data_IF_101694607703
#
_entry.id   IF_101694607703
#
_cell.length_a   1.000
_cell.length_b   1.000
_cell.length_c   1.000
_cell.angle_alpha   90.00
_cell.angle_beta   90.00
_cell.angle_gamma   90.00
#
_symmetry.space_group_name_H-M   'P 1'
#
loop_
_entity.id
_entity.type
_entity.pdbx_description
1 polymer ?
#
# COMPACT_ATOMS: atom_id res chain seq x y z
N UNK A 1 11.37 -19.85 -22.32
CA UNK A 1 12.00 -18.75 -21.21
C UNK A 1 10.86 -17.76 -21.11
N UNK A 2 9.72 -17.35 -20.06
CA UNK A 2 9.09 -16.26 -20.68
C UNK A 2 9.81 -14.95 -20.07
N UNK A 3 9.51 -13.82 -20.81
CA UNK A 3 9.51 -12.23 -19.97
C UNK A 3 8.54 -12.43 -18.79
N UNK A 4 9.66 -11.46 -17.74
CA UNK A 4 9.07 -11.04 -17.02
C UNK A 4 7.28 -10.46 -16.70
N UNK A 5 6.95 -9.98 -17.85
CA UNK A 5 5.95 -9.04 -17.48
C UNK A 5 4.75 -10.45 -17.96
N UNK A 6 5.31 -11.41 -18.84
CA UNK A 6 4.35 -12.65 -19.33
C UNK A 6 4.46 -13.08 -18.32
N UNK A 7 5.14 -14.02 -17.39
CA UNK A 7 5.62 -14.91 -16.17
C UNK A 7 4.58 -13.94 -14.90
N UNK A 8 4.53 -12.69 -14.79
CA UNK A 8 3.82 -12.20 -13.71
C UNK A 8 2.35 -12.12 -14.56
N UNK A 9 1.89 -11.63 -15.50
CA UNK A 9 0.32 -11.72 -16.39
C UNK A 9 -0.09 -13.59 -15.88
N UNK A 10 0.58 -14.31 -16.37
CA UNK A 10 0.42 -15.86 -16.49
C UNK A 10 -0.48 -15.94 -14.51
N UNK A 11 1.11 -15.46 -13.37
CA UNK A 11 0.80 -15.84 -12.37
C UNK A 11 -0.69 -14.87 -11.65
N UNK A 12 -0.87 -13.67 -11.89
CA UNK A 12 -1.97 -13.07 -11.57
C UNK A 12 -3.04 -13.40 -12.51
N UNK A 13 -3.63 -14.16 -13.64
CA UNK A 13 -4.01 -14.43 -14.53
C UNK A 13 -4.67 -16.35 -13.26
N UNK A 14 -3.70 -16.72 -13.48
CA UNK A 14 -3.95 -18.14 -12.58
C UNK A 14 -4.63 -17.92 -11.58
N UNK A 15 -4.01 -16.97 -10.56
CA UNK A 15 -5.08 -16.65 -9.40
C UNK A 15 -6.55 -16.38 -9.42
N UNK A 16 -6.66 -15.49 -10.65
CA UNK A 16 -7.86 -14.97 -11.03
C UNK A 16 -9.00 -16.04 -11.26
N UNK A 17 -8.06 -16.98 -11.80
CA UNK A 17 -9.23 -17.94 -12.76
C UNK A 17 -9.60 -19.01 -11.54
N UNK A 18 -8.10 -19.52 -11.11
CA UNK A 18 -8.47 -20.80 -9.41
C UNK A 18 -8.70 -20.48 -8.48
N UNK A 19 -8.25 -19.53 -8.41
CA UNK A 19 -8.64 -19.00 -6.29
C UNK A 19 -9.76 -18.78 -6.52
N UNK A 20 -10.37 -18.82 -7.06
CA UNK A 20 -12.02 -18.17 -6.84
C UNK A 20 -11.79 -16.70 -6.71
N UNK A 21 -11.09 -16.10 -6.34
CA UNK A 21 -10.79 -14.17 -6.61
C UNK A 21 -12.16 -13.64 -7.47
N UNK A 22 -13.05 -13.23 -7.45
CA UNK A 22 -13.20 -11.68 -6.47
C UNK A 22 -14.24 -12.48 -5.60
N UNK A 23 -15.18 -13.26 -5.70
CA UNK A 23 -16.36 -13.74 -4.34
C UNK A 23 -16.20 -14.10 -3.52
N UNK A 24 -15.55 -15.45 -3.54
CA UNK A 24 -15.14 -15.93 -2.04
C UNK A 24 -13.94 -15.29 -0.99
N UNK A 25 -13.60 -14.41 -1.32
CA UNK A 25 -12.37 -13.23 -0.75
C UNK A 25 -13.13 -12.67 0.64
N UNK A 26 -14.38 -12.84 0.15
CA UNK A 26 -14.81 -11.92 1.80
C UNK A 26 -15.53 -13.09 2.33
N UNK A 27 -15.60 -14.53 2.54
CA UNK A 27 -16.40 -15.54 2.57
C UNK A 27 -15.70 -15.73 4.23
N UNK A 28 -14.52 -15.69 4.29
CA UNK A 28 -13.37 -16.05 5.65
C UNK A 28 -12.69 -14.42 6.45
N UNK A 29 -14.45 -13.63 6.37
CA UNK A 29 -13.76 -12.18 6.72
C UNK A 29 -13.35 -12.41 8.55
N UNK A 30 -12.58 -11.36 9.11
CA UNK A 30 -12.23 -11.12 10.65
C UNK A 30 -13.15 -10.23 10.73
N UNK A 31 -13.42 -9.81 12.32
CA UNK A 31 -13.70 -8.91 12.58
C UNK A 31 -12.44 -7.71 13.73
N UNK A 32 -12.32 -6.35 13.28
CA UNK A 32 -11.31 -6.14 14.27
C UNK A 32 -12.20 -4.87 14.83
N UNK A 33 -11.77 -4.72 15.95
CA UNK A 33 -12.16 -3.64 17.25
C UNK A 33 -11.29 -2.66 16.71
N UNK A 34 -11.47 -1.94 16.35
CA UNK A 34 -11.02 0.05 16.11
C UNK A 34 -10.22 0.26 17.51
N UNK A 35 -11.60 0.47 18.54
CA UNK A 35 -11.46 1.20 19.45
C UNK A 35 -10.10 0.43 20.48
N UNK A 36 -10.24 -1.17 20.54
CA UNK A 36 -8.95 -1.43 21.15
C UNK A 36 -7.91 -1.56 20.35
N UNK A 37 -8.20 -1.77 19.24
CA UNK A 37 -6.64 -1.71 18.18
C UNK A 37 -7.11 -1.33 16.85
N UNK A 38 -6.51 -0.42 16.58
CA UNK A 38 -6.43 0.56 15.08
C UNK A 38 -5.58 -0.09 14.14
N UNK A 39 -4.69 -0.26 14.83
CA UNK A 39 -3.04 -1.06 13.89
C UNK A 39 -3.08 -2.53 12.83
N UNK A 40 -4.50 -3.45 14.13
CA UNK A 40 -4.65 -4.24 13.55
C UNK A 40 -5.56 -4.19 11.84
N UNK A 41 -5.91 -2.90 11.72
CA UNK A 41 -7.02 -2.54 10.59
C UNK A 41 -6.23 -1.91 9.29
N UNK A 42 -4.71 -1.96 9.52
CA UNK A 42 -4.10 -0.53 8.71
C UNK A 42 -3.29 -2.12 7.94
N UNK A 43 -3.78 -1.62 6.60
CA UNK A 43 -2.86 -2.49 5.53
C UNK A 43 -4.35 -3.48 4.95
N UNK A 44 -5.04 -3.85 5.26
CA UNK A 44 -6.24 -5.10 5.80
C UNK A 44 -7.41 -4.28 4.40
N UNK A 45 -8.34 -5.77 3.90
CA UNK A 45 -8.64 -5.39 2.73
C UNK A 45 -10.16 -5.14 3.28
N UNK A 46 -10.78 -4.38 3.28
CA UNK A 46 -12.55 -4.11 3.78
C UNK A 46 -13.41 -5.31 3.17
N UNK A 47 -13.99 -6.45 3.90
CA UNK A 47 -15.07 -7.01 3.59
C UNK A 47 -16.58 -6.49 3.58
N UNK A 48 -16.90 -5.51 4.11
CA UNK A 48 -18.22 -5.03 4.17
C UNK A 48 -18.60 -3.07 3.44
N UNK A 49 -19.72 -3.08 3.43
CA UNK A 49 -19.70 -1.93 3.61
C UNK A 49 -19.59 -0.90 4.43
N UNK A 50 -19.12 0.11 4.52
CA UNK A 50 -19.26 1.50 5.56
C UNK A 50 -19.75 2.30 5.07
N UNK A 51 -20.93 2.45 5.75
CA UNK A 51 -21.95 3.39 5.26
C UNK A 51 -22.36 4.53 6.50
N UNK A 52 -22.65 5.52 6.31
CA UNK A 52 -22.43 6.81 6.76
C UNK A 52 -24.45 6.79 7.78
N UNK A 53 -24.29 6.49 9.36
CA UNK A 53 -24.67 6.55 10.15
C UNK A 53 -26.30 7.34 9.80
N UNK A 54 -25.97 9.31 9.65
CA UNK A 54 -26.20 10.78 9.15
C UNK A 54 -25.98 10.94 8.14
N UNK A 55 -26.12 11.97 7.99
CA UNK A 55 -25.63 12.99 7.42
C UNK A 55 -24.83 13.53 8.02
N UNK A 56 -23.91 13.86 6.97
CA UNK A 56 -22.39 14.24 7.28
C UNK A 56 -21.89 16.02 6.43
N UNK A 57 -22.07 16.99 6.84
CA UNK A 57 -21.69 17.22 7.92
C UNK A 57 -23.61 17.61 8.86
N UNK A 58 -23.70 16.80 10.73
CA UNK A 58 -25.11 16.53 10.48
C UNK A 58 -25.93 18.17 10.54
N UNK A 59 -25.44 19.37 9.85
CA UNK A 59 -26.07 20.55 9.85
C UNK A 59 -25.13 21.69 9.25
N UNK A 60 -26.13 22.56 8.83
CA UNK A 60 -25.21 23.36 8.09
C UNK A 60 -23.74 24.19 9.11
N UNK A 61 -23.06 24.17 8.44
CA UNK A 61 -21.65 24.44 9.35
C UNK A 61 -21.01 25.38 8.97
N UNK A 62 -20.64 26.11 9.67
CA UNK A 62 -18.95 27.44 9.45
C UNK A 62 -17.97 26.67 8.87
N UNK A 63 -17.24 26.97 7.85
CA UNK A 63 -15.77 27.04 7.65
C UNK A 63 -15.01 28.18 8.14
N UNK A 64 -15.46 29.34 8.70
CA UNK A 64 -14.54 30.41 9.07
C UNK A 64 -15.07 31.11 10.52
N UNK A 65 -14.36 31.34 10.92
CA UNK A 65 -14.68 32.40 12.42
C UNK A 65 -15.43 33.79 11.70
N UNK A 66 -16.58 34.23 12.45
CA UNK A 66 -16.94 35.61 11.61
C UNK A 66 -18.35 35.58 12.38
N UNK A 67 -19.30 36.12 11.62
CA UNK A 67 -20.75 36.42 11.89
C UNK A 67 -21.00 35.79 11.04
N UNK A 68 -22.78 34.91 11.49
CA UNK A 68 -24.07 34.60 10.49
C UNK A 68 -25.36 35.48 10.73
N UNK A 69 -25.65 35.75 9.46
CA UNK A 69 -26.84 36.63 9.19
C UNK A 69 -27.67 36.18 8.28
N UNK A 70 -28.28 37.16 7.73
CA UNK A 70 -29.36 37.02 6.96
C UNK A 70 -28.73 37.71 5.80
N UNK A 71 -27.94 37.43 4.70
CA UNK A 71 -27.57 37.96 3.70
C UNK A 71 -28.02 39.70 3.01
N UNK A 72 -29.48 39.63 2.90
CA UNK A 72 -30.51 40.78 2.59
C UNK A 72 -30.02 41.82 3.83
N UNK A 73 -29.25 41.31 4.99
CA UNK A 73 -29.26 42.40 6.01
C UNK A 73 -27.75 43.08 5.76
N UNK A 74 -26.72 42.74 4.97
CA UNK A 74 -25.44 43.69 5.00
C UNK A 74 -25.47 43.49 2.73
N UNK A 75 -26.58 44.12 2.44
CA UNK A 75 -26.46 44.78 1.03
C UNK A 75 -25.41 45.55 0.81
N UNK A 76 -25.12 46.24 1.64
CA UNK A 76 -23.69 46.91 1.22
C UNK A 76 -22.88 47.39 2.06
N UNK A 77 -21.87 47.86 2.12
CA UNK A 77 -20.36 47.73 2.79
C UNK A 77 -20.63 49.48 3.98
N UNK A 78 -20.47 49.12 5.03
CA UNK A 78 -21.02 50.23 5.94
C UNK A 78 -21.94 49.38 6.90
N UNK A 79 -22.54 48.55 6.55
CA UNK A 79 -23.93 48.06 6.95
C UNK A 79 -23.51 47.49 8.81
N UNK A 80 -24.46 48.21 9.97
CA UNK A 80 -24.46 48.00 10.97
C UNK A 80 -25.63 47.01 11.61
N UNK A 81 -25.30 45.66 12.19
CA UNK A 81 -25.94 44.68 12.48
C UNK A 81 -25.63 44.56 14.07
N UNK A 82 -26.75 44.19 14.90
CA UNK A 82 -26.83 44.23 16.02
C UNK A 82 -26.58 42.44 16.50
N UNK A 83 -25.34 42.40 17.27
CA UNK A 83 -24.67 41.12 17.80
C UNK A 83 -25.42 40.38 19.02
N UNK A 84 -26.33 39.18 18.61
CA UNK A 84 -27.39 38.85 19.55
C UNK A 84 -26.77 37.52 20.35
N UNK A 85 -26.19 36.91 19.86
CA UNK A 85 -24.93 36.02 20.57
C UNK A 85 -24.11 35.41 19.99
N UNK A 86 -24.13 34.17 20.41
CA UNK A 86 -22.71 33.04 19.61
C UNK A 86 -22.70 31.89 19.81
N UNK A 87 -22.62 31.80 18.09
CA UNK A 87 -22.88 30.21 17.97
C UNK A 87 -21.22 29.13 17.91
N UNK A 88 -21.18 27.76 18.10
CA UNK A 88 -19.72 27.47 18.65
C UNK A 88 -19.84 26.15 18.97
N UNK A 89 -18.77 25.25 17.97
CA UNK A 89 -18.51 23.95 17.91
C UNK A 89 -19.13 23.01 19.24
N UNK A 90 -20.20 22.36 18.86
CA UNK A 90 -21.09 21.77 19.99
C UNK A 90 -22.28 22.53 20.94
N UNK A 91 -22.17 24.09 20.59
CA UNK A 91 -23.32 24.71 21.03
C UNK A 91 -23.70 25.16 19.82
N UNK A 92 -25.12 25.38 19.59
CA UNK A 92 -25.73 26.25 18.54
C UNK A 92 -26.40 27.29 19.36
N UNK A 93 -26.74 28.08 18.86
CA UNK A 93 -26.92 29.24 18.87
C UNK A 93 -28.69 29.30 19.02
N UNK A 94 -29.68 29.20 20.48
CA UNK A 94 -30.68 28.76 20.44
C UNK A 94 -31.77 29.42 19.74
N UNK A 95 -31.87 30.70 19.27
CA UNK A 95 -32.50 31.69 18.88
C UNK A 95 -32.80 31.52 17.26
N UNK A 96 -33.52 32.76 16.87
CA UNK A 96 -33.70 32.47 15.46
C UNK A 96 -33.13 34.06 14.91
N UNK A 97 -32.44 34.47 14.01
CA UNK A 97 -31.88 35.51 13.33
C UNK A 97 -32.78 36.45 13.04
N UNK A 98 -32.99 37.66 13.77
CA UNK A 98 -34.19 38.55 12.83
C UNK A 98 -33.20 39.36 11.91
N UNK A 99 -34.12 40.08 11.00
CA UNK A 99 -33.77 41.15 10.01
C UNK A 99 -32.56 42.25 10.89
N UNK A 100 -31.39 42.36 10.64
CA UNK A 100 -30.81 43.69 11.41
C UNK A 100 -29.98 42.91 13.19
N UNK A 101 -29.86 41.83 13.07
CA UNK A 101 -29.57 40.85 13.59
C UNK A 101 -28.32 40.34 13.11
N UNK A 102 -27.31 39.53 13.90
CA UNK A 102 -25.99 38.71 13.38
C UNK A 102 -25.73 38.16 15.04
N UNK A 103 -25.35 36.57 14.73
CA UNK A 103 -24.54 35.57 15.49
C UNK A 103 -23.23 35.33 15.68
N UNK A 104 -22.15 35.83 16.69
CA UNK A 104 -21.02 35.35 16.65
C UNK A 104 -21.13 33.76 15.90
N UNK A 105 -20.22 33.62 15.53
CA UNK A 105 -19.80 32.28 14.65
C UNK A 105 -18.29 31.88 14.66
N UNK A 106 -17.98 30.66 14.96
CA UNK A 106 -16.78 29.67 15.02
C UNK A 106 -17.18 29.42 14.21
N UNK A 107 -15.71 28.43 13.85
CA UNK A 107 -15.50 27.75 12.40
C UNK A 107 -15.87 25.93 12.91
N UNK A 108 -16.60 25.26 12.31
CA UNK A 108 -17.51 24.08 12.72
C UNK A 108 -18.35 24.35 13.40
N UNK A 109 -18.99 25.36 13.65
CA UNK A 109 -20.21 25.58 14.89
C UNK A 109 -21.42 25.76 13.40
N UNK A 110 -22.53 25.18 14.21
CA UNK A 110 -23.92 24.86 13.10
C UNK A 110 -24.67 26.51 13.38
N UNK A 111 -24.56 26.64 12.04
CA UNK A 111 -25.18 27.50 11.11
C UNK A 111 -26.67 28.13 11.75
N UNK A 112 -26.64 29.52 12.59
CA UNK A 112 -27.98 29.87 13.51
C UNK A 112 -29.36 29.49 12.30
N UNK A 113 -30.48 29.43 12.76
CA UNK A 113 -32.05 29.57 12.27
C UNK A 113 -31.88 30.81 11.88
N UNK A 114 -31.98 31.25 10.62
CA UNK A 114 -32.54 32.50 9.81
C UNK A 114 -31.38 33.11 8.85
N UNK A 115 -29.93 32.08 9.42
CA UNK A 115 -29.15 32.90 8.67
C UNK A 115 -28.93 31.96 7.50
N UNK A 116 -28.64 32.69 6.39
CA UNK A 116 -27.91 32.20 4.66
C UNK A 116 -26.30 32.77 3.98
N UNK A 117 -25.77 33.37 5.33
CA UNK A 117 -24.43 33.43 5.43
C UNK A 117 -23.41 33.67 6.08
N UNK A 118 -21.90 33.83 5.97
CA UNK A 118 -21.25 33.73 7.25
C UNK A 118 -20.00 35.01 6.45
N UNK A 119 -19.66 36.10 7.34
CA UNK A 119 -19.06 36.69 6.71
C UNK A 119 -17.55 36.78 7.97
N UNK A 120 -16.73 36.55 7.63
CA UNK A 120 -15.07 36.20 7.95
C UNK A 120 -14.88 37.49 9.18
N UNK A 121 -14.85 37.10 10.29
CA UNK A 121 -14.25 38.37 11.22
C UNK A 121 -13.77 39.56 10.91
N UNK A 122 -12.25 39.05 9.70
CA UNK A 122 -11.89 40.01 9.29
C UNK A 122 -12.14 40.90 8.60
N UNK A 123 -13.29 41.40 8.07
CA UNK A 123 -13.98 41.64 7.24
C UNK A 123 -15.02 42.69 8.00
N UNK A 124 -14.82 42.66 9.29
CA UNK A 124 -15.60 43.51 9.91
C UNK A 124 -15.16 43.85 11.11
N UNK A 125 -15.70 45.03 11.62
CA UNK A 125 -15.07 45.80 12.95
C UNK A 125 -16.27 45.67 14.23
N UNK A 126 -16.09 45.19 15.76
CA UNK A 126 -17.17 45.19 16.58
C UNK A 126 -17.33 46.73 17.21
N UNK A 127 -18.11 47.25 17.82
CA UNK A 127 -18.53 48.58 17.90
C UNK A 127 -19.67 48.02 19.11
N UNK A 128 -19.49 47.70 20.40
CA UNK A 128 -20.10 47.40 21.79
C UNK A 128 -21.04 46.62 21.18
N UNK A 129 -22.27 47.24 21.14
CA UNK A 129 -23.36 45.57 20.42
C UNK A 129 -23.39 45.44 19.47
N UNK A 130 -22.66 45.97 18.54
CA UNK A 130 -22.90 46.26 16.99
C UNK A 130 -21.37 45.44 16.04
N UNK A 131 -22.00 44.91 15.16
CA UNK A 131 -20.75 44.69 14.47
C UNK A 131 -21.01 45.52 12.89
N UNK A 132 -20.05 46.12 12.38
CA UNK A 132 -20.06 47.01 10.77
C UNK A 132 -18.87 46.09 10.10
N UNK A 133 -20.09 45.92 9.03
CA UNK A 133 -19.60 45.10 8.03
C UNK A 133 -18.81 45.77 7.26
N UNK A 134 -17.54 45.60 6.28
CA UNK A 134 -16.66 46.26 5.44
C UNK A 134 -16.83 45.56 3.98
N UNK A 135 -18.05 44.99 4.09
CA UNK A 135 -18.48 44.23 2.59
C UNK A 135 -19.69 43.51 2.29
N UNK A 136 -20.30 44.32 0.95
CA UNK A 136 -21.73 42.86 1.10
C UNK A 136 -21.68 41.32 1.18
N UNK A 137 -22.65 41.01 2.31
CA UNK A 137 -22.40 39.56 2.27
C UNK A 137 -23.82 39.21 1.01
N UNK A 138 -22.94 38.22 0.74
CA UNK A 138 -23.67 36.93 -0.35
C UNK A 138 -24.10 36.03 -0.21
N UNK A 139 -25.70 35.13 -0.17
CA UNK A 139 -25.97 34.15 0.29
C UNK A 139 -25.12 32.83 -0.13
N UNK A 140 -24.57 32.28 0.82
CA UNK A 140 -24.30 30.75 0.53
C UNK A 140 -22.80 30.93 0.52
N UNK A 141 -22.28 32.07 1.74
CA UNK A 141 -20.58 31.88 1.82
C UNK A 141 -20.50 31.44 2.86
N UNK A 142 -19.44 30.87 2.97
CA UNK A 142 -18.38 30.37 4.60
C UNK A 142 -19.47 29.44 4.80
N UNK A 143 -19.74 28.34 4.74
CA UNK A 143 -20.58 27.40 5.40
C UNK A 143 -21.01 26.21 4.38
N UNK A 144 -21.21 24.93 5.04
CA UNK A 144 -21.09 24.42 4.32
C UNK A 144 -22.37 23.38 4.36
N UNK A 145 -23.39 23.09 3.53
CA UNK A 145 -24.95 22.71 3.80
C UNK A 145 -24.55 21.24 4.15
N UNK A 146 -25.86 20.32 5.42
CA UNK A 146 -25.82 19.11 6.46
C UNK A 146 -26.02 18.04 4.90
N UNK A 147 -25.02 17.42 5.31
CA UNK A 147 -25.19 16.14 4.05
C UNK A 147 -24.13 16.47 2.81
N UNK A 148 -23.53 17.64 2.87
CA UNK A 148 -22.89 18.12 1.57
C UNK A 148 -21.45 16.94 1.24
N UNK A 149 -21.32 16.41 2.46
CA UNK A 149 -20.09 15.31 2.38
C UNK A 149 -20.32 13.96 2.36
N UNK A 150 -21.54 13.19 3.04
CA UNK A 150 -21.85 11.97 2.74
C UNK A 150 -23.58 12.07 3.08
N UNK A 151 -24.33 11.28 2.71
CA UNK A 151 -25.99 10.99 2.87
C UNK A 151 -26.14 10.12 4.35
N UNK A 152 -27.17 10.15 5.15
CA UNK A 152 -27.66 8.78 5.75
C UNK A 152 -27.38 7.39 4.54
N UNK A 153 -27.24 6.80 5.10
CA UNK A 153 -27.15 5.46 4.86
C UNK A 153 -26.16 5.48 3.12
N UNK A 154 -25.52 6.58 2.69
CA UNK A 154 -24.25 6.57 1.65
C UNK A 154 -23.41 5.68 2.03
N UNK A 155 -22.55 4.64 1.27
CA UNK A 155 -21.70 3.81 1.37
C UNK A 155 -20.70 4.55 1.11
N UNK A 156 -20.07 5.41 2.24
CA UNK A 156 -18.56 6.03 2.01
C UNK A 156 -17.24 5.22 1.80
N UNK A 157 -16.77 3.76 2.32
CA UNK A 157 -16.05 3.08 2.35
C UNK A 157 -16.59 1.71 1.37
N UNK A 158 -16.27 1.27 -0.46
CA UNK A 158 -17.20 0.26 -0.35
C UNK A 158 -15.52 -0.88 0.39
N UNK A 159 -16.61 -2.07 0.20
CA UNK A 159 -15.58 -3.39 0.18
C UNK A 159 -14.42 -3.52 -1.33
N UNK A 160 -13.13 -4.29 -0.34
CA UNK A 160 -12.57 -4.12 -1.32
C UNK A 160 -11.24 -2.78 -1.22
N UNK A 161 -11.52 -2.17 -0.58
CA UNK A 161 -10.71 -1.09 -0.14
C UNK A 161 -9.68 -1.46 0.99
N UNK A 162 -8.71 -1.29 0.62
CA UNK A 162 -7.22 -1.43 1.23
C UNK A 162 -7.32 0.01 2.22
N UNK A 163 -7.07 -0.54 3.56
CA UNK A 163 -7.56 0.39 5.01
C UNK A 163 -6.08 0.97 5.14
N UNK A 164 -6.36 2.38 5.12
CA UNK A 164 -5.48 3.32 5.66
C UNK A 164 -5.89 4.09 6.65
N UNK A 165 -4.52 4.96 7.23
CA UNK A 165 -5.15 6.14 8.44
C UNK A 165 -6.74 6.99 7.77
N UNK A 166 -6.78 7.14 6.31
CA UNK A 166 -7.86 8.01 6.03
C UNK A 166 -9.23 7.39 6.29
N UNK A 167 -8.91 6.03 5.83
CA UNK A 167 -10.19 5.15 5.51
C UNK A 167 -10.50 4.48 7.18
N UNK A 168 -9.67 4.56 7.97
CA UNK A 168 -10.05 4.43 9.54
C UNK A 168 -10.66 5.32 9.93
N UNK A 169 -10.08 7.05 9.60
CA UNK A 169 -10.83 8.55 10.34
C UNK A 169 -12.29 8.48 9.62
N UNK A 170 -12.41 7.83 8.02
CA UNK A 170 -13.70 8.11 7.41
C UNK A 170 -14.86 6.91 8.28
N UNK A 171 -14.01 5.61 8.85
CA UNK A 171 -14.62 4.75 9.39
C UNK A 171 -15.06 4.99 11.16
N UNK A 172 -14.27 5.45 11.09
CA UNK A 172 -14.63 6.41 13.27
C UNK A 172 -15.60 7.57 13.34
N UNK A 173 -15.86 8.17 12.11
CA UNK A 173 -16.68 9.56 11.92
C UNK A 173 -17.82 9.11 12.02
N UNK A 174 -18.22 7.80 11.20
CA UNK A 174 -19.20 7.66 10.32
C UNK A 174 -20.07 6.26 11.68
N UNK A 175 -19.20 6.36 12.89
CA UNK A 175 -19.62 5.01 13.73
C UNK A 175 -19.06 4.03 13.39
N UNK A 176 -18.30 3.36 12.62
CA UNK A 176 -18.35 2.17 12.36
C UNK A 176 -17.12 1.53 13.36
N UNK A 177 -17.34 0.95 14.66
CA UNK A 177 -16.35 0.84 15.50
C UNK A 177 -16.10 -0.54 15.16
N UNK A 178 -16.34 -1.25 14.26
CA UNK A 178 -15.93 -2.88 14.03
C UNK A 178 -15.90 -3.00 12.59
N UNK A 179 -15.10 -3.45 12.06
CA UNK A 179 -14.71 -3.48 10.58
C UNK A 179 -14.32 -4.98 10.27
N UNK A 180 -15.27 -5.39 9.32
CA UNK A 180 -14.53 -7.11 8.37
C UNK A 180 -14.12 -6.38 7.60
N UNK A 181 -13.08 -7.62 8.06
CA UNK A 181 -12.01 -7.24 6.91
C UNK A 181 -11.62 -8.86 6.18
N UNK A 182 -11.02 -9.00 5.24
CA UNK A 182 -10.10 -10.34 4.58
C UNK A 182 -9.81 -10.85 5.41
N UNK A 183 -9.13 -12.29 5.98
CA UNK A 183 -8.52 -12.79 6.39
C UNK A 183 -6.87 -12.82 5.63
N UNK A 184 -5.87 -12.72 6.50
CA UNK A 184 -4.45 -12.48 6.19
C UNK A 184 -3.87 -13.81 5.23
N UNK A 185 -3.94 -13.81 4.18
CA UNK A 185 -2.97 -15.41 3.86
C UNK A 185 -1.93 -15.80 4.70
N UNK A 186 -1.81 -17.00 4.89
CA UNK A 186 -0.66 -17.97 4.88
C UNK A 186 0.04 -18.43 4.40
N UNK A 187 1.18 -18.17 4.18
CA UNK A 187 2.14 -18.43 3.43
C UNK A 187 3.14 -19.33 4.08
N UNK A 188 3.36 -20.49 3.75
CA UNK A 188 4.62 -21.20 3.68
C UNK A 188 5.96 -21.18 3.58
N UNK A 189 6.68 -21.20 4.09
CA UNK A 189 7.99 -20.68 3.55
C UNK A 189 8.98 -22.31 4.04
N UNK A 190 9.49 -23.17 2.92
CA UNK A 190 10.19 -24.42 3.05
C UNK A 190 11.65 -23.25 2.74
N UNK A 191 12.54 -24.07 2.82
CA UNK A 191 13.99 -23.74 2.59
C UNK A 191 14.50 -24.73 2.51
N UNK A 192 15.36 -25.70 1.66
CA UNK A 192 15.66 -26.67 1.04
C UNK A 192 17.43 -26.69 1.23
N UNK A 193 17.87 -27.55 1.22
CA UNK A 193 19.92 -27.44 1.16
C UNK A 193 20.49 -28.24 2.26
N UNK A 194 20.88 -28.76 2.02
CA UNK A 194 21.79 -30.04 3.09
C UNK A 194 23.39 -28.45 3.50
N UNK A 195 23.30 -27.61 2.95
CA UNK A 195 23.99 -26.83 3.37
C UNK A 195 23.92 -25.70 4.43
N UNK A 196 22.61 -25.90 4.81
CA UNK A 196 21.78 -24.55 5.82
C UNK A 196 21.63 -25.38 6.90
N UNK A 197 22.16 -24.11 7.74
CA UNK A 197 22.15 -24.49 9.20
C UNK A 197 21.05 -23.51 10.18
N UNK A 198 20.88 -24.02 11.37
CA UNK A 198 19.90 -22.99 11.91
C UNK A 198 20.75 -21.29 12.01
N UNK A 199 20.30 -20.41 12.39
CA UNK A 199 20.70 -18.97 12.66
C UNK A 199 21.78 -19.16 13.77
N UNK A 200 21.16 -19.47 15.57
CA UNK A 200 22.09 -19.43 16.28
C UNK A 200 22.98 -20.65 16.19
N UNK A 201 22.89 -21.69 15.14
CA UNK A 201 24.33 -22.54 14.72
C UNK A 201 25.18 -21.81 14.48
N UNK A 202 26.52 -22.75 14.94
CA UNK A 202 27.79 -21.80 14.08
C UNK A 202 28.31 -22.91 12.70
N UNK A 203 28.51 -22.57 11.67
CA UNK A 203 28.44 -23.13 10.63
C UNK A 203 29.53 -23.64 10.24
N UNK A 204 29.43 -25.17 9.77
CA UNK A 204 30.95 -25.86 9.23
C UNK A 204 31.64 -25.02 7.98
N UNK A 205 32.70 -25.83 7.66
CA UNK A 205 33.16 -25.16 6.38
C UNK A 205 32.81 -25.05 5.40
N UNK A 206 31.58 -25.31 4.63
CA UNK A 206 31.06 -25.13 3.57
C UNK A 206 29.57 -25.32 3.92
N UNK A 207 28.60 -24.92 5.31
CA UNK A 207 27.58 -24.19 6.05
C UNK A 207 27.07 -23.30 5.92
N UNK A 208 26.26 -22.69 5.33
CA UNK A 208 25.61 -21.41 5.79
C UNK A 208 24.28 -21.25 6.32
N UNK A 209 24.37 -20.15 7.23
CA UNK A 209 23.13 -20.10 7.51
C UNK A 209 21.44 -19.92 6.50
N UNK A 210 20.59 -20.10 7.12
CA UNK A 210 18.90 -20.07 6.35
C UNK A 210 18.83 -18.19 6.20
N UNK A 211 19.08 -17.62 5.42
CA UNK A 211 18.90 -15.99 5.39
C UNK A 211 18.06 -15.88 4.35
N UNK A 212 17.48 -17.10 3.53
CA UNK A 212 16.21 -16.81 2.47
C UNK A 212 14.95 -16.93 3.26
N UNK A 213 14.77 -17.91 4.62
CA UNK A 213 13.75 -18.11 5.41
C UNK A 213 13.47 -16.74 6.11
N UNK A 214 14.24 -15.91 6.47
CA UNK A 214 14.19 -15.04 7.06
C UNK A 214 13.55 -13.51 6.52
N UNK A 215 14.31 -13.53 5.20
CA UNK A 215 13.73 -12.37 4.14
C UNK A 215 12.81 -12.89 3.81
N UNK A 216 12.29 -13.78 3.12
CA UNK A 216 11.02 -14.32 2.55
C UNK A 216 10.17 -13.74 3.95
N UNK A 217 10.14 -14.56 4.84
CA UNK A 217 8.99 -13.99 5.93
C UNK A 217 9.17 -12.75 6.16
N UNK A 218 9.89 -11.44 6.50
CA UNK A 218 10.14 -10.24 6.61
C UNK A 218 9.12 -10.06 4.97
N UNK A 219 9.26 -10.13 3.89
CA UNK A 219 8.51 -9.79 2.61
C UNK A 219 7.19 -9.85 2.55
N UNK A 220 7.09 -11.41 3.49
CA UNK A 220 5.44 -12.04 3.38
C UNK A 220 4.79 -10.95 4.24
N UNK A 221 5.33 -10.35 5.43
CA UNK A 221 5.16 -9.65 6.45
C UNK A 221 4.49 -8.29 5.84
N UNK A 222 5.62 -7.72 5.00
CA UNK A 222 5.59 -6.57 4.34
C UNK A 222 4.43 -6.28 3.74
N UNK A 223 4.09 -7.62 2.37
CA UNK A 223 2.85 -7.57 1.55
C UNK A 223 1.54 -7.53 2.64
N UNK A 224 1.43 -8.01 4.01
CA UNK A 224 0.42 -8.00 4.82
C UNK A 224 0.34 -9.62 4.81
N UNK A 225 0.39 -10.19 4.52
CA UNK A 225 -0.05 -12.09 5.04
C UNK A 225 1.15 -12.32 6.06
N UNK A 226 0.34 -13.69 6.68
CA UNK A 226 1.32 -14.14 7.81
C UNK A 226 2.19 -15.39 7.44
N UNK A 227 3.54 -15.23 7.65
CA UNK A 227 4.32 -15.81 7.57
C UNK A 227 4.80 -17.48 8.00
N UNK A 228 4.80 -18.38 7.52
CA UNK A 228 4.47 -20.05 8.52
C UNK A 228 5.84 -20.51 8.11
N UNK A 229 6.62 -20.26 8.97
CA UNK A 229 8.24 -20.51 8.82
C UNK A 229 8.40 -22.37 9.09
N UNK A 230 8.84 -23.03 8.58
CA UNK A 230 9.31 -23.96 8.26
C UNK A 230 10.92 -24.64 8.73
N UNK A 231 11.40 -25.51 9.51
CA UNK A 231 12.99 -26.25 9.56
C UNK A 231 13.14 -26.36 7.97
N UNK A 232 14.39 -25.95 7.98
CA UNK A 232 14.82 -26.41 6.75
C UNK A 232 15.19 -27.72 6.53
N UNK A 233 14.08 -28.12 5.22
CA UNK A 233 14.46 -29.41 4.48
C UNK A 233 15.53 -30.20 4.39
N UNK A 234 16.69 -31.18 4.33
CA UNK A 234 17.67 -31.90 4.07
C UNK A 234 16.89 -31.99 2.07
N UNK A 235 18.08 -32.36 1.31
CA UNK A 235 18.02 -32.46 0.19
C UNK A 235 17.53 -34.33 -0.24
N UNK A 236 16.71 -34.84 1.03
CA UNK A 236 16.36 -35.76 0.81
C UNK A 236 14.81 -36.26 0.26
N UNK A 237 14.56 -36.80 -0.80
CA UNK A 237 13.13 -36.81 -1.15
C UNK A 237 11.83 -36.97 -0.15
N UNK A 238 12.00 -37.90 0.36
CA UNK A 238 10.97 -37.83 1.68
C UNK A 238 10.94 -36.75 2.43
N UNK A 239 11.77 -36.28 3.16
CA UNK A 239 12.04 -35.10 3.75
C UNK A 239 11.26 -33.99 3.12
N UNK A 240 11.54 -33.43 1.72
CA UNK A 240 11.11 -33.00 0.90
C UNK A 240 9.41 -32.93 0.67
N UNK A 241 9.20 -33.97 0.61
CA UNK A 241 8.01 -34.37 0.29
C UNK A 241 7.05 -33.93 1.61
N UNK A 242 7.57 -34.67 2.51
CA UNK A 242 6.45 -34.03 3.85
C UNK A 242 6.44 -32.69 4.17
N UNK A 243 7.56 -31.98 3.83
CA UNK A 243 7.61 -30.49 3.90
C UNK A 243 7.00 -29.56 3.22
N UNK A 244 6.81 -30.21 1.66
CA UNK A 244 5.91 -29.60 0.79
C UNK A 244 4.88 -30.44 1.00
N UNK A 245 4.24 -31.22 1.02
CA UNK A 245 2.70 -31.24 2.11
C UNK A 245 2.31 -30.78 3.49
N UNK A 246 2.90 -30.40 4.31
CA UNK A 246 2.51 -30.00 5.63
C UNK A 246 2.95 -28.32 4.87
N UNK A 247 3.22 -27.65 3.91
CA UNK A 247 3.49 -25.72 3.29
C UNK A 247 1.98 -26.60 2.84
N UNK A 248 1.35 -26.99 1.90
CA UNK A 248 0.37 -26.93 0.99
C UNK A 248 -1.10 -26.71 1.95
N UNK A 249 -1.19 -27.12 3.43
CA UNK A 249 -1.81 -26.21 4.49
C UNK A 249 -2.15 -25.32 4.31
N UNK A 250 -0.79 -24.42 3.68
CA UNK A 250 -0.87 -22.94 3.58
C UNK A 250 -2.08 -22.98 2.15
N UNK A 251 -2.02 -21.03 2.49
CA UNK A 251 -3.25 -20.34 1.50
C UNK A 251 -1.79 -20.49 -0.32
N UNK A 252 -0.68 -20.50 0.10
CA UNK A 252 0.76 -20.05 -0.27
C UNK A 252 1.76 -20.90 -0.08
N UNK A 253 2.38 -21.45 -0.77
CA UNK A 253 3.67 -22.23 -0.60
C UNK A 253 5.18 -21.68 -1.27
N UNK A 254 6.61 -21.48 -0.58
CA UNK A 254 7.54 -20.80 -1.23
C UNK A 254 8.35 -22.48 -0.71
N UNK A 255 9.16 -22.48 -1.88
CA UNK A 255 10.56 -22.69 -1.74
C UNK A 255 11.45 -22.60 -2.21
N UNK A 256 12.30 -21.96 -1.49
CA UNK A 256 13.73 -21.47 -1.63
C UNK A 256 14.68 -22.56 -1.31
N UNK A 257 15.44 -22.53 -2.52
CA UNK A 257 16.57 -23.49 -2.78
C UNK A 257 16.44 -24.99 -3.59
N UNK A 258 16.83 -25.61 -3.85
CA UNK A 258 16.72 -26.92 -4.82
C UNK A 258 16.16 -26.57 -5.97
N UNK A 259 16.02 -25.59 -7.07
CA UNK A 259 15.28 -24.83 -7.92
C UNK A 259 16.83 -24.77 -8.71
N UNK A 260 17.25 -25.43 -9.45
CA UNK A 260 18.61 -25.09 -9.93
C UNK A 260 18.48 -25.93 -11.42
N UNK A 261 18.58 -25.25 -12.81
CA UNK A 261 18.49 -26.15 -13.67
C UNK A 261 19.52 -27.02 -14.21
N UNK A 262 19.12 -28.07 -13.65
CA UNK A 262 20.16 -28.96 -13.22
C UNK A 262 19.58 -30.17 -13.77
N UNK A 263 19.47 -31.65 -13.60
CA UNK A 263 19.71 -33.36 -14.09
C UNK A 263 18.71 -33.28 -12.78
N UNK A 264 18.97 -32.61 -11.75
CA UNK A 264 18.74 -33.02 -10.47
C UNK A 264 17.33 -32.23 -9.16
N UNK A 265 16.81 -31.76 -10.18
CA UNK A 265 15.79 -30.57 -9.43
C UNK A 265 14.65 -31.79 -8.80
N UNK A 266 15.22 -31.84 -7.46
CA UNK A 266 14.17 -32.51 -6.50
C UNK A 266 12.85 -32.01 -6.44
N UNK A 267 12.80 -30.85 -6.50
CA UNK A 267 11.73 -30.14 -6.02
C UNK A 267 10.78 -29.77 -7.56
N UNK A 268 11.12 -29.57 -8.43
CA UNK A 268 10.59 -29.97 -9.47
C UNK A 268 9.67 -31.43 -9.81
N UNK A 269 10.66 -32.38 -9.75
CA UNK A 269 10.11 -33.83 -9.22
C UNK A 269 8.97 -34.24 -8.77
N UNK A 270 9.53 -33.64 -6.96
CA UNK A 270 8.64 -33.90 -5.86
C UNK A 270 7.60 -33.16 -6.30
N UNK A 271 7.00 -32.32 -6.82
CA UNK A 271 5.73 -31.29 -7.14
C UNK A 271 5.21 -31.65 -8.15
N UNK A 272 5.70 -32.36 -9.08
CA UNK A 272 4.88 -33.20 -10.33
C UNK A 272 4.90 -34.61 -9.60
N UNK A 273 5.23 -35.43 -9.01
CA UNK A 273 4.36 -36.82 -8.02
C UNK A 273 3.43 -36.23 -7.27
N UNK A 274 3.22 -35.39 -6.51
CA UNK A 274 2.55 -34.75 -6.08
C UNK A 274 1.49 -34.28 -6.63
N UNK A 275 1.56 -34.36 -8.04
CA UNK A 275 0.42 -33.67 -9.01
C UNK A 275 0.44 -32.77 -9.36
N UNK A 276 1.43 -31.66 -9.19
CA UNK A 276 1.11 -30.11 -9.76
C UNK A 276 1.30 -30.38 -10.97
N UNK A 277 1.11 -29.01 -11.62
CA UNK A 277 1.04 -28.47 -12.97
C UNK A 277 1.85 -27.39 -13.06
N UNK A 278 3.02 -27.21 -13.29
CA UNK A 278 4.14 -26.66 -13.54
C UNK A 278 3.85 -25.73 -14.44
N UNK A 279 3.70 -24.43 -14.54
CA UNK A 279 3.12 -23.38 -15.17
C UNK A 279 4.05 -22.41 -16.47
N UNK A 280 5.50 -22.64 -15.56
CA UNK A 280 6.40 -22.25 -16.00
C UNK A 280 7.87 -22.65 -14.85
N UNK A 281 9.31 -22.53 -15.61
CA UNK A 281 10.27 -23.24 -14.66
C UNK A 281 11.02 -22.05 -14.71
N UNK A 282 11.01 -21.50 -15.60
CA UNK A 282 12.22 -20.31 -15.88
C UNK A 282 11.52 -19.04 -16.72
N UNK A 283 12.44 -17.64 -16.05
CA UNK A 283 11.77 -16.47 -16.71
C UNK A 283 13.55 -15.67 -16.85
N UNK A 284 13.03 -15.17 -18.38
CA UNK A 284 14.31 -14.18 -18.76
C UNK A 284 14.54 -12.56 -18.09
N UNK A 285 15.09 -12.97 -16.64
CA UNK A 285 15.26 -12.04 -15.74
C UNK A 285 17.15 -12.67 -15.17
N UNK A 286 17.80 -11.75 -14.26
CA UNK A 286 18.77 -11.87 -13.83
C UNK A 286 18.72 -10.39 -13.00
N UNK A 287 19.26 -10.83 -11.40
CA UNK A 287 19.05 -12.17 -10.87
C UNK A 287 17.42 -12.99 -10.64
N UNK A 288 17.69 -14.31 -11.30
CA UNK A 288 16.39 -15.30 -10.78
C UNK A 288 15.89 -16.11 -11.94
N UNK A 289 16.47 -16.63 -12.96
CA UNK A 289 16.28 -17.27 -14.37
C UNK A 289 15.40 -17.97 -13.47
N UNK A 290 16.28 -19.36 -12.43
CA UNK A 290 15.20 -20.29 -12.15
C UNK A 290 14.03 -19.75 -11.25
N UNK A 291 13.07 -19.55 -11.76
CA UNK A 291 11.91 -19.60 -11.26
C UNK A 291 10.90 -20.29 -11.17
N UNK A 292 10.67 -21.03 -10.24
CA UNK A 292 8.90 -21.72 -10.60
C UNK A 292 7.77 -21.55 -10.48
N UNK A 293 7.06 -21.34 -11.06
CA UNK A 293 5.68 -21.55 -10.55
C UNK A 293 4.90 -22.47 -11.05
N UNK A 294 3.97 -23.45 -10.12
CA UNK A 294 3.29 -24.31 -9.68
C UNK A 294 2.16 -24.11 -9.15
N UNK A 295 0.87 -24.82 -9.52
CA UNK A 295 -0.49 -24.88 -9.30
C UNK A 295 -0.43 -26.85 -8.70
N UNK A 296 -0.68 -26.97 -7.38
CA UNK A 296 -0.91 -27.82 -6.84
C UNK A 296 -1.73 -28.18 -5.77
N UNK A 297 -2.27 -29.11 -5.33
CA UNK A 297 -3.62 -29.69 -5.06
C UNK A 297 -4.33 -28.42 -4.50
N UNK A 298 -5.12 -27.26 -5.31
CA UNK A 298 -5.90 -25.98 -5.33
C UNK A 298 -4.57 -24.87 -4.83
N UNK A 299 -3.62 -25.09 -4.38
CA UNK A 299 -2.60 -24.13 -4.17
C UNK A 299 -1.40 -23.32 -4.85
N UNK A 300 -1.61 -21.98 -5.02
CA UNK A 300 -0.22 -21.24 -5.64
C UNK A 300 0.76 -21.98 -5.06
N UNK A 301 2.27 -22.92 -5.70
CA UNK A 301 3.43 -22.86 -5.39
C UNK A 301 4.39 -22.17 -6.21
N UNK A 302 5.38 -21.64 -5.41
CA UNK A 302 6.92 -20.65 -6.40
C UNK A 302 8.02 -21.71 -5.58
N UNK A 303 9.06 -21.94 -6.73
CA UNK A 303 9.89 -22.32 -6.49
C UNK A 303 11.13 -21.27 -6.68
N UNK A 304 11.35 -20.86 -5.64
CA UNK A 304 12.56 -19.63 -5.97
C UNK A 304 14.36 -20.30 -5.76
N UNK A 305 14.98 -19.17 -6.74
CA UNK A 305 16.50 -19.38 -6.38
C UNK A 305 16.67 -19.84 -5.07
N UNK A 306 17.72 -20.25 -4.95
CA UNK A 306 18.71 -20.35 -3.38
C UNK A 306 19.50 -18.93 -3.23
N UNK A 307 19.87 -18.56 -3.95
CA UNK A 307 20.68 -17.59 -4.18
C UNK A 307 20.17 -16.42 -3.69
N UNK A 308 20.21 -15.51 -2.72
CA UNK A 308 19.17 -14.46 -1.60
C UNK A 308 18.87 -13.53 -2.59
N UNK A 309 19.94 -12.77 -3.30
CA UNK A 309 19.30 -11.50 -4.23
C UNK A 309 18.05 -11.91 -5.23
N UNK A 310 18.19 -12.88 -5.72
CA UNK A 310 17.34 -13.71 -6.97
C UNK A 310 16.06 -13.78 -5.90
N UNK A 311 15.99 -14.12 -4.84
CA UNK A 311 15.14 -14.94 -4.16
C UNK A 311 14.10 -13.31 -3.70
N UNK A 312 14.86 -12.31 -3.38
CA UNK A 312 14.64 -11.42 -2.74
C UNK A 312 13.52 -10.70 -4.12
N UNK A 313 13.97 -10.55 -5.63
CA UNK A 313 13.75 -9.87 -6.79
C UNK A 313 12.62 -10.64 -6.70
N UNK A 314 12.78 -12.04 -7.00
CA UNK A 314 11.70 -12.87 -7.65
C UNK A 314 10.73 -12.77 -6.96
N UNK A 315 10.46 -12.63 -5.39
CA UNK A 315 9.05 -12.40 -4.59
C UNK A 315 8.77 -11.05 -4.72
N UNK A 316 9.25 -9.84 -5.60
CA UNK A 316 8.68 -8.79 -5.33
C UNK A 316 8.02 -8.97 -6.99
N UNK A 317 8.51 -9.95 -8.03
CA UNK A 317 7.81 -9.58 -9.32
C UNK A 317 6.37 -10.67 -8.98
N UNK A 318 6.51 -11.78 -8.79
CA UNK A 318 5.94 -12.87 -9.27
C UNK A 318 5.04 -13.23 -8.08
N UNK A 319 5.46 -13.78 -6.54
CA UNK A 319 5.10 -13.45 -4.67
C UNK A 319 4.07 -12.24 -4.49
N UNK A 320 4.84 -11.67 -4.64
CA UNK A 320 3.65 -10.22 -3.69
C UNK A 320 2.63 -10.17 -4.43
N UNK A 321 2.65 -10.26 -5.97
CA UNK A 321 1.05 -10.15 -6.73
C UNK A 321 0.49 -11.33 -6.32
N UNK A 322 0.94 -12.47 -6.35
CA UNK A 322 -0.29 -13.56 -5.89
C UNK A 322 -0.83 -13.43 -4.54
N UNK A 323 0.25 -12.81 -3.36
CA UNK A 323 -0.17 -12.50 -1.72
C UNK A 323 -1.35 -11.60 -2.57
N UNK A 324 -1.04 -10.60 -2.79
CA UNK A 324 -1.96 -9.41 -2.88
C UNK A 324 -3.79 -9.83 -3.01
N UNK A 325 -3.41 -10.33 -4.49
CA UNK A 325 -4.61 -11.20 -5.05
C UNK A 325 -5.50 -12.36 -3.89
N UNK A 326 -4.67 -13.23 -3.10
CA UNK A 326 -5.24 -13.86 -1.91
C UNK A 326 -5.35 -13.06 -0.40
N UNK A 327 -5.33 -11.94 -0.44
CA UNK A 327 -5.76 -11.12 0.21
C UNK A 327 -6.87 -10.44 0.45
N UNK A 328 -7.46 -10.46 -1.32
CA UNK A 328 -8.26 -9.75 -1.62
C UNK A 328 -8.29 -8.51 -2.24
N UNK A 329 -7.14 -8.00 -2.58
CA UNK A 329 -6.95 -7.04 -3.15
C UNK A 329 -6.21 -7.43 -4.88
N UNK A 330 -6.70 -6.07 -5.61
CA UNK A 330 -6.58 -6.18 -6.94
C UNK A 330 -5.02 -6.07 -7.48
N UNK A 331 -4.12 -6.72 -7.75
CA UNK A 331 -2.72 -6.83 -7.97
C UNK A 331 -2.71 -5.21 -8.85
N UNK A 332 -1.67 -4.62 -7.81
CA UNK A 332 -1.23 -3.14 -8.44
C UNK A 332 -0.51 -3.44 -9.95
N UNK A 333 0.26 -2.44 -10.79
CA UNK A 333 1.28 -2.55 -11.32
C UNK A 333 2.63 -2.36 -10.55
N UNK A 334 3.82 -3.02 -10.93
CA UNK A 334 5.10 -2.54 -10.86
C UNK A 334 5.13 -1.09 -10.01
N UNK A 335 6.00 -1.32 -8.75
CA UNK A 335 5.70 0.38 -8.41
C UNK A 335 6.96 0.98 -9.11
N UNK A 336 7.37 0.74 -10.00
CA UNK A 336 8.46 1.25 -11.03
C UNK A 336 8.16 2.65 -11.07
N UNK A 337 9.27 3.82 -10.88
CA UNK A 337 9.64 5.23 -10.73
C UNK A 337 10.95 5.26 -11.91
N UNK A 338 10.70 6.60 -12.47
CA UNK A 338 11.77 6.97 -12.98
C UNK A 338 12.48 7.87 -12.21
N UNK A 339 14.10 7.31 -12.63
CA UNK A 339 14.76 8.25 -12.29
C UNK A 339 16.13 8.10 -12.87
N UNK A 340 17.19 9.26 -12.76
CA UNK A 340 18.42 9.67 -13.79
C UNK A 340 19.52 9.11 -12.94
N UNK A 341 20.16 8.39 -14.29
CA UNK A 341 21.39 7.30 -14.10
C UNK A 341 22.33 8.20 -13.42
N UNK A 342 23.13 8.00 -12.53
CA UNK A 342 24.11 8.59 -11.76
C UNK A 342 25.65 8.27 -13.03
N UNK A 343 25.63 7.19 -13.37
CA UNK A 343 26.55 6.72 -14.42
C UNK A 343 26.34 5.60 -15.29
N UNK A 344 26.87 5.63 -16.67
CA UNK A 344 26.41 4.57 -17.28
C UNK A 344 26.71 3.03 -17.42
N UNK A 345 25.67 2.77 -17.58
CA UNK A 345 25.08 1.00 -17.64
C UNK A 345 25.15 -0.02 -18.93
N UNK A 346 26.40 -1.10 -18.72
CA UNK A 346 26.19 -2.09 -19.77
C UNK A 346 26.19 -3.31 -19.52
N UNK A 347 24.85 -3.92 -19.74
CA UNK A 347 24.28 -5.44 -19.52
C UNK A 347 24.64 -6.04 -20.61
N UNK A 348 24.32 -7.26 -20.45
CA UNK A 348 24.14 -8.56 -22.06
C UNK A 348 22.88 -8.07 -21.71
N UNK A 349 21.97 -8.16 -23.33
CA UNK A 349 20.93 -8.50 -23.75
C UNK A 349 20.18 -9.38 -23.85
N UNK A 350 19.13 -9.62 -24.02
CA UNK A 350 18.47 -10.64 -23.56
C UNK A 350 17.58 -11.32 -22.16
N UNK A 351 17.88 -10.70 -21.35
CA UNK A 351 16.97 -10.69 -20.26
C UNK A 351 17.17 -9.22 -19.48
N UNK A 352 15.75 -9.30 -18.56
CA UNK A 352 15.83 -7.85 -17.91
C UNK A 352 16.90 -8.04 -16.75
N UNK A 353 17.46 -7.26 -16.65
CA UNK A 353 18.31 -6.94 -14.85
C UNK A 353 17.70 -6.20 -14.15
N UNK A 354 18.05 -6.98 -12.83
CA UNK A 354 17.75 -6.62 -11.79
C UNK A 354 18.47 -5.86 -10.84
N UNK A 355 19.31 -5.06 -10.65
CA UNK A 355 20.58 -4.80 -10.36
C UNK A 355 20.30 -4.25 -8.83
N UNK A 356 20.90 -4.37 -7.69
CA UNK A 356 21.15 -3.22 -6.66
C UNK A 356 21.30 -2.25 -6.58
N UNK A 357 20.80 -0.85 -6.17
CA UNK A 357 21.15 0.33 -6.78
C UNK A 357 20.58 1.28 -5.08
N UNK A 358 21.04 2.55 -5.47
CA UNK A 358 20.68 3.52 -4.36
C UNK A 358 19.59 4.71 -5.20
N UNK A 359 18.88 4.99 -5.17
CA UNK A 359 18.48 6.23 -5.12
C UNK A 359 18.07 7.17 -4.27
N UNK A 360 18.88 8.57 -4.50
CA UNK A 360 18.88 9.59 -3.65
C UNK A 360 18.31 10.86 -4.49
N UNK A 361 17.17 11.63 -3.69
CA UNK A 361 16.82 12.57 -4.45
C UNK A 361 17.72 13.88 -3.76
N UNK A 362 18.90 14.34 -5.26
CA UNK A 362 19.55 15.33 -5.10
C UNK A 362 19.01 17.09 -4.55
N UNK A 363 19.47 17.48 -3.74
CA UNK A 363 19.09 19.00 -3.57
C UNK A 363 18.97 19.98 -4.53
N UNK A 364 18.30 20.44 -4.85
CA UNK A 364 18.42 21.53 -6.37
C UNK A 364 19.14 22.81 -6.07
N UNK A 365 20.10 22.96 -7.15
CA UNK A 365 20.70 24.51 -6.90
C UNK A 365 20.21 25.27 -5.94
N UNK A 366 20.77 25.99 -4.80
CA UNK A 366 19.96 27.12 -4.27
C UNK A 366 19.16 28.45 -4.84
N UNK A 367 18.63 28.29 -5.54
CA UNK A 367 17.08 28.81 -6.18
C UNK A 367 15.84 28.41 -5.61
N UNK A 368 16.46 29.73 -3.83
CA UNK A 368 15.21 28.69 -2.77
C UNK A 368 13.88 29.21 -3.34
N UNK A 369 13.57 29.99 -4.08
CA UNK A 369 12.31 30.74 -4.39
C UNK A 369 10.93 30.31 -5.27
N UNK A 370 11.50 29.64 -6.13
CA UNK A 370 11.00 28.19 -7.21
C UNK A 370 11.17 26.93 -6.55
N UNK A 371 10.85 26.16 -5.28
CA UNK A 371 11.29 24.61 -5.10
C UNK A 371 11.07 23.92 -6.11
N UNK A 372 12.56 23.50 -6.68
CA UNK A 372 11.90 22.44 -7.92
C UNK A 372 11.89 21.21 -7.20
N UNK A 373 11.28 20.55 -7.84
CA UNK A 373 11.09 19.11 -7.75
C UNK A 373 12.31 18.40 -7.66
N UNK A 374 13.05 17.79 -6.22
CA UNK A 374 14.05 17.19 -6.42
C UNK A 374 14.41 16.11 -7.78
N UNK A 375 15.07 16.23 -8.19
CA UNK A 375 15.22 14.91 -9.47
C UNK A 375 15.84 13.47 -8.71
N UNK A 376 15.09 12.57 -8.33
CA UNK A 376 15.90 11.53 -8.31
C UNK A 376 17.09 11.20 -9.09
N UNK A 377 17.99 10.46 -8.35
CA UNK A 377 19.13 10.18 -9.01
C UNK A 377 19.63 8.47 -8.72
N UNK A 378 19.52 7.53 -9.51
CA UNK A 378 20.14 6.40 -9.45
C UNK A 378 21.71 6.04 -9.43
N UNK A 379 22.01 5.37 -8.32
CA UNK A 379 23.39 4.72 -9.00
C UNK A 379 23.37 2.88 -8.42
N UNK A 380 24.01 2.08 -9.19
CA UNK A 380 24.16 1.23 -8.97
C UNK A 380 25.42 0.85 -7.76
N UNK A 381 24.98 -0.37 -7.02
CA UNK A 381 26.03 -0.74 -5.73
C UNK A 381 27.07 -1.82 -6.69
N UNK A 382 27.96 -1.60 -6.28
CA UNK A 382 29.01 -2.94 -6.68
C UNK A 382 28.75 -3.76 -5.86
N UNK A 383 28.35 -5.01 -6.35
CA UNK A 383 28.13 -6.25 -6.01
C UNK A 383 28.76 -7.72 -6.40
N UNK A 384 29.12 -8.37 -5.85
CA UNK A 384 29.66 -9.57 -6.56
C UNK A 384 28.63 -10.92 -7.11
N UNK A 385 27.46 -10.50 -7.66
CA UNK A 385 26.51 -11.27 -7.77
C UNK A 385 24.94 -11.61 -6.56
N UNK A 386 24.45 -12.66 -7.17
CA UNK A 386 23.59 -12.65 -6.89
C UNK A 386 23.46 -13.54 -5.52
N UNK A 387 24.62 -13.67 -4.85
CA UNK A 387 24.66 -14.22 -2.99
C UNK A 387 24.84 -13.08 -2.34
N UNK A 388 25.32 -11.42 -2.96
CA UNK A 388 25.64 -10.62 -2.19
C UNK A 388 24.60 -10.04 -1.58
N UNK A 389 24.30 -10.18 -0.39
CA UNK A 389 23.05 -9.42 0.22
C UNK A 389 23.33 -8.08 0.65
N UNK A 390 24.72 -7.68 1.39
CA UNK A 390 25.00 -7.10 1.85
C UNK A 390 25.01 -6.07 0.98
N UNK A 391 24.94 -5.77 -0.48
CA UNK A 391 24.95 -4.86 -1.91
C UNK A 391 23.54 -4.57 -1.79
N UNK A 392 22.53 -5.26 -1.39
CA UNK A 392 21.34 -5.16 -0.97
C UNK A 392 21.02 -4.49 0.01
N UNK A 393 21.46 -4.96 1.11
CA UNK A 393 20.97 -4.01 2.23
C UNK A 393 21.57 -2.44 2.62
N UNK A 394 22.91 -1.89 1.29
CA UNK A 394 23.36 -0.60 1.09
C UNK A 394 22.39 0.06 0.85
N UNK A 395 21.52 -0.66 -0.56
CA UNK A 395 20.81 -0.04 -1.20
C UNK A 395 19.12 0.29 -0.53
N UNK A 396 18.34 0.55 -1.72
CA UNK A 396 16.93 1.21 -1.14
C UNK A 396 15.82 0.78 -2.30
N UNK A 397 16.68 0.30 -3.45
CA UNK A 397 15.95 -0.17 -4.68
C UNK A 397 16.87 -1.17 -5.50
N UNK A 398 16.08 -1.81 -6.45
CA UNK A 398 16.49 -2.09 -7.76
C UNK A 398 16.36 -1.28 -9.00
N UNK A 399 17.67 -1.19 -9.75
CA UNK A 399 17.69 -0.62 -11.19
C UNK A 399 17.18 -1.47 -12.27
N UNK A 400 16.01 -1.36 -13.25
CA UNK A 400 15.57 -2.20 -13.71
C UNK A 400 16.18 -1.56 -15.32
N UNK A 401 17.34 -2.85 -15.69
CA UNK A 401 17.65 -2.41 -17.46
C UNK A 401 16.81 -3.53 -17.91
N UNK A 402 16.11 -2.93 -18.47
CA UNK A 402 15.36 -3.82 -20.16
C UNK A 402 16.22 -4.79 -20.90
N UNK A 403 15.61 -6.13 -21.49
CA UNK A 403 16.39 -6.58 -22.42
C UNK A 403 16.61 -6.31 -24.04
N UNK A 404 15.49 -5.20 -23.99
CA UNK A 404 15.18 -4.24 -25.12
C UNK A 404 16.81 -3.05 -25.21
N UNK A 405 17.01 -2.50 -24.07
CA UNK A 405 17.79 -1.79 -24.09
C UNK A 405 18.72 -1.62 -23.01
N UNK A 406 20.21 -2.74 -23.35
CA UNK A 406 21.24 -3.11 -22.46
C UNK A 406 21.95 -2.37 -22.23
N UNK A 407 21.79 -0.93 -22.70
CA UNK A 407 22.90 0.07 -22.42
C UNK A 407 22.21 1.68 -22.25
N UNK A 408 22.43 1.98 -21.14
CA UNK A 408 22.35 3.53 -20.29
C UNK A 408 23.24 4.40 -20.15
N UNK A 409 22.73 5.64 -20.92
CA UNK A 409 23.68 6.19 -20.59
C UNK A 409 23.46 7.32 -19.11
N UNK A 410 24.64 7.68 -19.08
CA UNK A 410 24.75 8.84 -17.70
C UNK A 410 23.88 9.79 -17.58
N UNK A 411 22.85 10.25 -16.81
CA UNK A 411 21.66 10.92 -17.08
C UNK A 411 20.51 10.84 -17.59
N UNK A 412 20.61 9.59 -18.55
CA UNK A 412 19.70 8.73 -18.85
C UNK A 412 18.03 8.11 -17.74
N UNK A 413 17.16 8.59 -17.83
CA UNK A 413 15.98 8.16 -17.31
C UNK A 413 15.67 6.52 -17.47
N UNK A 414 15.86 5.40 -16.36
CA UNK A 414 15.61 4.36 -15.84
C UNK A 414 14.86 4.19 -15.13
N UNK A 415 13.77 3.05 -14.99
CA UNK A 415 13.37 2.57 -14.33
C UNK A 415 13.40 1.85 -12.60
N UNK A 416 12.76 2.45 -11.70
CA UNK A 416 13.83 2.29 -10.65
C UNK A 416 12.49 0.79 -9.35
N UNK A 417 12.72 0.04 -9.39
CA UNK A 417 11.81 -0.78 -8.44
C UNK A 417 12.24 -0.67 -7.03
N UNK A 418 11.38 0.14 -6.07
CA UNK A 418 12.01 0.25 -4.88
C UNK A 418 11.49 -0.77 -4.20
N UNK A 419 12.59 -0.87 -3.07
CA UNK A 419 12.80 -2.07 -1.58
C UNK A 419 11.29 -1.57 -1.02
N UNK A 420 10.36 -2.60 -0.81
CA UNK A 420 9.12 -2.16 -0.34
C UNK A 420 9.92 -2.07 1.26
N UNK A 421 9.29 -1.63 1.86
CA UNK A 421 9.08 -0.97 3.31
C UNK A 421 10.26 -0.07 3.90
N UNK A 422 11.53 0.45 2.44
CA UNK A 422 12.50 1.24 2.60
C UNK A 422 12.43 2.10 2.38
N UNK A 423 11.87 2.41 0.96
CA UNK A 423 11.62 3.50 0.23
C UNK A 423 9.55 3.76 -0.16
#
# INVERSE_FOLDING_TARGET
MLPFEAARALVIETLRSRAGVPESRFATAETIDLPRDPRAAIGRILAQDVAADRDYPPFNRSTRDGYAMRSASVAEPGTRLRLVGESRAGVAYPGTIAAGECVRILTGAPLPRGADTVVMQELTQTEGEFVLFEQAARTGQHYVLAGAEARAGEVVIPPGTRLGYAELAVAAEVGQARLKVTRRPRVAIVSTGDELVALDARPGPFQIRNSNGVSLAAQVALVGSEPVLSASAHDEPAELRASIERGLEADLLLLSGGVSVGKYDLVEQTLLDLGAEILFDSVAIRPGRPTVFAWCRGKPVFGLPGNPVSTMVTFELFVAPAIELLSGYLPRPLPLFPAQLAHPIHEKGGMAHFLPARVTWAAAPSDRERAPLTTPVVETLLWEGSGDIGAVARGNCFLLVRESRPQLEAGEWAAVLPRRGVL
#
